data_IF_302509252307
#
_entry.id   IF_302509252307
#
_cell.length_a   1.000
_cell.length_b   1.000
_cell.length_c   1.000
_cell.angle_alpha   90.00
_cell.angle_beta   90.00
_cell.angle_gamma   90.00
#
_symmetry.space_group_name_H-M   'P 1'
#
loop_
_entity.id
_entity.type
_entity.pdbx_description
1 polymer ?
#
# COMPACT_ATOMS: atom_id res chain seq x y z
N UNK A 1 -43.14 -14.32 13.53
CA UNK A 1 -42.12 -13.58 14.60
C UNK A 1 -40.78 -13.97 14.45
N UNK A 2 -40.58 -15.08 14.44
CA UNK A 2 -39.60 -16.18 14.26
C UNK A 2 -38.39 -15.84 13.17
N UNK A 3 -39.28 -15.87 12.10
CA UNK A 3 -38.13 -15.78 11.49
C UNK A 3 -37.18 -14.50 10.93
N UNK A 4 -37.76 -13.52 11.37
CA UNK A 4 -36.60 -12.30 11.76
C UNK A 4 -35.48 -12.21 12.40
N UNK A 5 -35.64 -12.74 13.48
CA UNK A 5 -34.40 -13.00 14.49
C UNK A 5 -33.55 -13.79 14.43
N UNK A 6 -33.95 -14.98 13.02
CA UNK A 6 -33.19 -16.26 12.67
C UNK A 6 -32.18 -15.17 11.50
N UNK A 7 -32.90 -14.53 10.41
CA UNK A 7 -32.08 -13.59 9.73
C UNK A 7 -30.89 -12.81 10.00
N UNK A 8 -31.49 -12.21 11.11
CA UNK A 8 -30.52 -11.20 11.31
C UNK A 8 -29.04 -11.82 12.33
N UNK A 9 -29.75 -12.72 13.06
CA UNK A 9 -28.04 -13.79 13.69
C UNK A 9 -27.42 -14.88 12.87
N UNK A 10 -28.40 -14.70 11.51
CA UNK A 10 -27.67 -16.01 10.64
C UNK A 10 -25.84 -15.54 10.53
N UNK A 11 -26.00 -14.34 10.17
CA UNK A 11 -24.27 -13.53 9.81
C UNK A 11 -23.37 -13.25 11.22
N UNK A 12 -23.93 -13.35 12.24
CA UNK A 12 -23.58 -13.49 13.68
C UNK A 12 -22.93 -15.12 14.05
N UNK A 13 -23.23 -15.97 13.03
CA UNK A 13 -23.22 -17.37 13.48
C UNK A 13 -21.91 -17.74 13.11
N UNK A 14 -21.46 -17.35 11.81
CA UNK A 14 -20.08 -17.05 10.83
C UNK A 14 -18.74 -16.67 11.81
N UNK A 15 -18.82 -15.32 12.50
CA UNK A 15 -17.50 -14.99 13.55
C UNK A 15 -17.99 -15.46 15.03
N UNK A 16 -19.07 -15.84 15.10
CA UNK A 16 -19.15 -16.40 16.51
C UNK A 16 -18.19 -17.84 16.26
N UNK A 17 -18.58 -19.09 15.55
CA UNK A 17 -17.97 -19.86 15.36
C UNK A 17 -16.66 -20.52 15.34
N UNK A 18 -15.99 -19.07 14.55
CA UNK A 18 -14.99 -18.68 14.30
C UNK A 18 -14.10 -18.29 15.47
N UNK A 19 -14.30 -17.43 16.53
CA UNK A 19 -14.01 -17.28 17.74
C UNK A 19 -14.21 -18.56 18.60
N UNK A 20 -15.05 -19.31 18.65
CA UNK A 20 -15.29 -20.31 19.59
C UNK A 20 -14.39 -21.50 18.77
N UNK A 21 -13.57 -21.85 17.59
CA UNK A 21 -12.47 -22.12 17.10
C UNK A 21 -11.06 -21.66 17.30
N UNK A 22 -11.22 -20.74 17.38
CA UNK A 22 -9.79 -19.60 18.00
C UNK A 22 -9.75 -20.47 19.41
N UNK A 23 -10.58 -19.81 20.39
CA UNK A 23 -10.04 -19.99 21.77
C UNK A 23 -10.19 -21.56 22.03
N UNK A 24 -10.71 -22.35 21.23
CA UNK A 24 -10.29 -23.90 21.48
C UNK A 24 -8.92 -24.42 20.77
N UNK A 25 -8.96 -23.89 20.04
CA UNK A 25 -7.42 -23.82 19.41
C UNK A 25 -6.25 -23.24 19.86
N UNK A 26 -6.23 -21.57 20.41
CA UNK A 26 -5.34 -21.44 21.78
C UNK A 26 -5.34 -22.12 22.54
N UNK A 27 -6.21 -22.63 23.46
CA UNK A 27 -6.36 -23.67 24.81
C UNK A 27 -5.59 -24.95 24.39
N UNK A 28 -5.50 -25.66 23.09
CA UNK A 28 -4.88 -27.02 22.47
C UNK A 28 -3.76 -26.51 22.37
N UNK A 29 -3.12 -25.42 21.66
CA UNK A 29 -1.51 -25.03 21.71
C UNK A 29 -1.01 -24.59 22.69
N UNK A 30 -1.24 -23.85 23.82
CA UNK A 30 -1.15 -23.52 24.99
C UNK A 30 0.27 -22.95 24.86
N UNK A 31 0.28 -22.07 24.12
CA UNK A 31 1.55 -21.02 23.85
C UNK A 31 0.83 -20.03 23.67
N UNK A 32 0.98 -18.38 24.34
CA UNK A 32 0.17 -17.10 23.91
C UNK A 32 1.02 -16.91 22.66
N UNK A 33 2.33 -17.04 22.73
CA UNK A 33 3.10 -16.57 21.57
C UNK A 33 3.12 -17.01 20.30
N UNK A 34 2.49 -18.11 20.06
CA UNK A 34 2.49 -18.81 18.74
C UNK A 34 0.37 -18.57 18.60
N UNK A 35 -0.15 -18.30 19.56
CA UNK A 35 -1.94 -18.58 18.78
C UNK A 35 -2.16 -17.76 20.44
N UNK A 36 -2.89 -16.78 20.67
CA UNK A 36 -3.07 -15.82 21.60
C UNK A 36 -4.76 -16.14 21.99
N UNK A 37 -4.93 -16.17 23.35
CA UNK A 37 -6.27 -16.17 23.88
C UNK A 37 -6.79 -15.11 23.68
N UNK A 38 -8.61 -14.99 23.34
CA UNK A 38 -8.94 -14.19 22.84
C UNK A 38 -9.29 -12.86 24.36
N UNK A 39 -9.28 -13.54 25.76
CA UNK A 39 -8.61 -12.46 26.99
C UNK A 39 -7.30 -11.73 26.45
N UNK A 40 -6.44 -12.23 26.25
CA UNK A 40 -4.95 -11.42 26.29
C UNK A 40 -5.09 -10.52 25.14
N UNK A 41 -5.92 -10.59 24.10
CA UNK A 41 -6.02 -9.82 22.93
C UNK A 41 -6.99 -8.76 23.23
N UNK A 42 -8.33 -9.09 24.24
CA UNK A 42 -9.24 -8.23 24.41
C UNK A 42 -8.14 -7.29 25.77
N UNK A 43 -7.39 -7.79 26.62
CA UNK A 43 -6.66 -6.83 27.69
C UNK A 43 -6.02 -5.93 26.58
N UNK A 44 -5.04 -6.77 25.84
CA UNK A 44 -4.23 -5.58 25.12
C UNK A 44 -5.01 -4.58 24.05
N UNK A 45 -6.01 -5.08 23.60
CA UNK A 45 -6.93 -3.86 22.93
C UNK A 45 -7.60 -2.47 23.98
N UNK A 46 -7.99 -2.88 25.55
CA UNK A 46 -8.39 -2.33 26.38
C UNK A 46 -7.34 -1.49 26.70
N UNK A 47 -6.04 -1.66 27.00
CA UNK A 47 -5.03 -1.09 27.53
C UNK A 47 -3.93 -0.83 26.23
N UNK A 48 -4.40 0.29 25.38
CA UNK A 48 -3.28 -0.16 24.26
C UNK A 48 -2.07 0.86 24.90
N UNK A 49 -1.55 1.67 25.68
CA UNK A 49 -0.55 2.57 26.06
C UNK A 49 0.39 1.60 27.20
N UNK A 50 -0.32 0.48 27.32
CA UNK A 50 0.40 -0.15 28.19
C UNK A 50 1.59 -1.17 27.53
N UNK A 51 2.57 -1.01 28.20
CA UNK A 51 3.69 -1.99 27.91
C UNK A 51 4.03 -3.38 27.35
N UNK A 52 3.68 -3.92 26.40
CA UNK A 52 3.71 -5.69 26.18
C UNK A 52 5.32 -6.08 25.51
N UNK A 53 5.82 -6.54 26.78
CA UNK A 53 7.39 -7.27 26.92
C UNK A 53 7.99 -6.73 25.85
N UNK A 54 8.98 -5.74 26.44
CA UNK A 54 9.65 -5.29 25.22
C UNK A 54 9.93 -4.71 23.86
N UNK A 55 8.12 -4.55 23.76
CA UNK A 55 7.83 -4.29 22.17
C UNK A 55 7.41 -2.82 22.24
N UNK A 56 7.42 -1.76 23.22
CA UNK A 56 6.58 -1.24 23.32
C UNK A 56 5.21 -0.74 23.53
N UNK A 57 4.57 -0.10 23.29
CA UNK A 57 3.19 0.10 23.47
C UNK A 57 2.73 -0.13 21.85
N UNK A 58 1.07 -0.54 22.29
CA UNK A 58 0.61 -0.93 20.89
C UNK A 58 -0.39 0.22 20.21
N UNK A 59 -0.86 1.38 20.83
CA UNK A 59 -0.56 2.73 20.20
C UNK A 59 1.45 3.27 19.37
N UNK A 60 2.06 3.00 19.89
CA UNK A 60 3.62 3.08 19.62
C UNK A 60 3.46 2.53 18.27
N UNK A 61 3.59 1.05 18.41
CA UNK A 61 4.07 0.36 16.94
C UNK A 61 2.81 0.83 15.97
N UNK A 62 1.60 1.10 16.31
CA UNK A 62 0.48 1.57 15.24
C UNK A 62 1.10 2.53 14.53
N UNK A 63 1.80 3.60 15.58
CA UNK A 63 1.65 4.86 14.86
C UNK A 63 3.29 4.79 14.24
N UNK A 64 4.12 4.05 14.53
CA UNK A 64 5.26 3.93 13.68
C UNK A 64 5.17 3.22 12.27
N UNK A 65 4.28 1.99 12.90
CA UNK A 65 4.13 1.25 11.37
C UNK A 65 2.91 2.44 10.58
N UNK A 66 2.26 3.18 10.77
CA UNK A 66 1.68 4.36 10.06
C UNK A 66 2.62 5.47 9.23
N UNK A 67 3.70 5.38 10.05
CA UNK A 67 4.71 6.43 9.41
C UNK A 67 5.67 6.12 8.66
N UNK A 68 5.95 4.25 8.97
CA UNK A 68 6.60 3.84 7.59
C UNK A 68 5.64 3.58 6.61
N UNK A 69 4.77 2.92 6.42
CA UNK A 69 3.56 3.02 5.35
C UNK A 69 3.58 4.28 4.47
N UNK A 70 3.15 5.26 5.36
CA UNK A 70 3.29 7.11 4.68
C UNK A 70 4.49 7.19 4.07
N UNK A 71 5.47 6.83 4.89
CA UNK A 71 6.65 7.24 3.95
C UNK A 71 6.89 6.03 2.92
N UNK A 72 7.06 5.41 3.03
CA UNK A 72 7.19 4.14 1.81
C UNK A 72 6.06 4.68 0.34
N UNK A 73 4.75 4.73 0.44
CA UNK A 73 3.87 5.10 0.01
C UNK A 73 3.90 6.63 -0.80
N UNK A 74 4.80 8.01 0.38
CA UNK A 74 5.11 9.17 -0.55
C UNK A 74 5.89 8.75 -1.78
N UNK A 75 6.77 8.27 -1.47
CA UNK A 75 7.97 7.91 -2.42
C UNK A 75 7.55 7.39 -3.20
N UNK A 76 6.43 6.22 -3.49
CA UNK A 76 5.82 5.67 -4.87
C UNK A 76 4.99 6.42 -5.17
N UNK A 77 4.26 7.72 -5.16
CA UNK A 77 3.75 8.30 -5.39
C UNK A 77 4.10 9.92 -6.36
N UNK A 78 5.27 9.89 -5.45
CA UNK A 78 6.34 11.46 -6.28
C UNK A 78 7.62 10.25 -7.03
N UNK A 79 7.30 9.59 -7.27
CA UNK A 79 8.19 8.34 -8.42
C UNK A 79 7.39 8.31 -9.07
N UNK A 80 6.12 7.58 -8.96
CA UNK A 80 5.32 6.41 -9.60
C UNK A 80 4.43 7.74 -10.10
N UNK A 81 3.96 8.55 -9.83
CA UNK A 81 2.51 9.73 -10.47
C UNK A 81 3.69 10.46 -11.83
N UNK A 82 4.69 11.27 -11.69
CA UNK A 82 5.32 11.97 -12.67
C UNK A 82 6.08 10.70 -13.74
N UNK A 83 6.44 9.52 -13.41
CA UNK A 83 6.89 8.85 -14.21
C UNK A 83 5.80 7.98 -15.39
N UNK A 84 4.38 8.14 -14.69
CA UNK A 84 3.44 7.27 -15.22
C UNK A 84 2.80 8.71 -16.74
N UNK A 85 2.91 9.51 -15.70
CA UNK A 85 2.40 10.73 -16.83
C UNK A 85 3.18 10.81 -17.88
N UNK A 86 4.68 10.85 -17.61
CA UNK A 86 5.86 10.98 -18.73
C UNK A 86 5.59 9.61 -20.00
N UNK A 87 4.93 8.53 -19.00
CA UNK A 87 4.90 7.56 -20.29
C UNK A 87 3.42 7.25 -20.83
N UNK A 88 2.73 7.82 -20.08
CA UNK A 88 1.19 8.05 -20.71
C UNK A 88 1.28 9.48 -22.04
N UNK A 89 2.17 9.76 -22.11
CA UNK A 89 2.32 11.25 -22.72
C UNK A 89 3.44 11.24 -23.79
N UNK A 90 4.31 10.55 -23.51
CA UNK A 90 5.37 9.84 -24.64
C UNK A 90 5.30 8.45 -25.00
N UNK A 91 4.70 8.08 -26.27
CA UNK A 91 4.72 6.62 -26.26
C UNK A 91 6.23 5.68 -26.68
N UNK A 92 7.17 6.40 -26.92
CA UNK A 92 8.90 6.18 -26.92
C UNK A 92 9.44 5.38 -25.66
N UNK A 93 9.04 6.60 -24.51
CA UNK A 93 9.14 6.53 -23.03
C UNK A 93 8.20 5.23 -22.31
N UNK A 94 6.91 5.14 -22.90
CA UNK A 94 5.98 4.11 -22.78
C UNK A 94 6.86 2.50 -23.17
N UNK A 95 7.08 2.70 -24.60
CA UNK A 95 7.56 1.52 -25.03
C UNK A 95 8.41 0.94 -24.64
N UNK A 96 9.99 1.75 -24.17
CA UNK A 96 10.64 1.52 -23.41
C UNK A 96 10.26 0.83 -21.80
N UNK A 97 9.56 1.11 -20.98
CA UNK A 97 9.78 0.96 -19.88
C UNK A 97 8.66 0.18 -19.78
N UNK A 98 7.41 0.15 -20.55
CA UNK A 98 6.23 -0.80 -20.31
C UNK A 98 6.94 -2.46 -20.18
N UNK A 99 7.81 -2.61 -21.27
CA UNK A 99 8.60 -3.89 -21.42
C UNK A 99 9.37 -4.06 -20.60
N UNK A 100 10.14 -3.13 -19.49
CA UNK A 100 11.08 -3.54 -18.54
C UNK A 100 9.92 -3.63 -17.45
N UNK A 101 9.52 -2.83 -17.19
CA UNK A 101 8.53 -3.03 -16.15
C UNK A 101 7.08 -3.80 -15.71
N UNK A 102 6.96 -4.27 -17.14
CA UNK A 102 6.07 -5.50 -16.74
C UNK A 102 6.34 -6.94 -16.69
N UNK A 103 7.92 -6.94 -16.75
CA UNK A 103 8.72 -8.13 -15.97
C UNK A 103 8.57 -8.53 -14.69
N UNK A 104 8.24 -7.16 -14.03
CA UNK A 104 8.09 -6.89 -12.62
C UNK A 104 6.95 -6.89 -12.32
N UNK A 105 5.54 -6.29 -12.38
CA UNK A 105 4.32 -6.02 -12.26
C UNK A 105 3.94 -7.38 -11.91
N UNK A 106 4.46 -8.86 -12.16
CA UNK A 106 3.64 -10.01 -11.82
C UNK A 106 4.39 -10.71 -10.66
N UNK A 107 5.26 -9.85 -10.13
CA UNK A 107 5.67 -10.37 -9.12
C UNK A 107 5.03 -10.05 -7.24
N UNK A 108 4.35 -10.51 -6.56
CA UNK A 108 4.31 -10.52 -5.53
C UNK A 108 4.99 -9.53 -4.48
N UNK A 109 4.72 -8.52 -3.93
CA UNK A 109 5.57 -7.57 -2.78
C UNK A 109 6.02 -8.38 -1.85
N UNK A 110 5.55 -9.72 -1.56
CA UNK A 110 6.45 -10.46 -0.29
C UNK A 110 7.63 -11.12 -0.80
N UNK A 111 7.51 -11.38 -2.75
CA UNK A 111 8.58 -12.45 -2.74
C UNK A 111 9.65 -11.56 -3.25
N UNK A 112 9.51 -10.09 -3.12
CA UNK A 112 11.04 -9.26 -3.08
C UNK A 112 11.90 -9.56 -1.59
N UNK A 113 10.77 -9.86 -0.69
CA UNK A 113 11.24 -10.03 0.93
C UNK A 113 12.48 -10.54 0.96
N UNK A 114 13.17 -11.63 0.28
CA UNK A 114 14.42 -12.41 0.64
C UNK A 114 15.39 -11.43 -0.07
N UNK A 115 14.99 -11.19 -1.43
CA UNK A 115 16.14 -10.04 -2.51
C UNK A 115 16.60 -8.51 -1.25
N UNK A 116 15.50 -8.21 -0.99
CA UNK A 116 15.76 -6.92 -0.39
C UNK A 116 16.44 -6.65 0.88
N UNK A 117 15.91 -8.08 1.58
CA UNK A 117 17.10 -8.30 2.72
C UNK A 117 18.11 -8.53 2.85
N UNK A 118 18.53 -8.87 1.89
CA UNK A 118 19.86 -9.29 1.02
C UNK A 118 20.46 -8.35 0.79
N UNK A 119 20.13 -7.11 -0.07
CA UNK A 119 20.39 -5.93 -0.24
C UNK A 119 20.86 -4.83 0.59
N UNK A 120 19.44 -4.53 1.32
CA UNK A 120 19.76 -3.93 2.28
C UNK A 120 19.78 -4.35 3.43
N UNK A 121 19.50 -5.35 4.53
CA UNK A 121 19.70 -6.12 5.37
C UNK A 121 18.57 -5.56 6.44
N UNK A 122 19.11 -5.31 7.45
CA UNK A 122 18.26 -5.01 8.63
C UNK A 122 18.68 -3.29 8.75
N UNK A 123 18.96 -2.56 7.94
CA UNK A 123 19.64 -0.97 7.80
C UNK A 123 18.70 -0.39 8.00
N UNK A 124 18.54 0.65 9.16
CA UNK A 124 17.50 2.02 8.77
C UNK A 124 18.03 2.98 8.57
N UNK A 125 17.07 3.78 7.94
CA UNK A 125 17.13 5.33 7.55
C UNK A 125 18.53 5.76 8.67
N UNK A 126 17.81 5.74 9.77
CA UNK A 126 18.92 6.40 10.81
C UNK A 126 20.25 6.22 10.32
N UNK A 127 20.71 4.70 10.36
CA UNK A 127 22.30 4.21 9.77
C UNK A 127 22.44 4.31 8.88
N UNK A 128 22.05 4.91 7.70
CA UNK A 128 22.67 5.11 6.47
C UNK A 128 22.74 6.73 6.78
N UNK A 129 22.16 7.23 7.06
CA UNK A 129 22.08 8.96 7.15
C UNK A 129 23.36 8.75 8.25
N UNK A 130 23.86 8.24 9.22
CA UNK A 130 25.49 8.43 9.78
C UNK A 130 24.96 9.85 11.36
N UNK A 131 23.68 9.11 11.60
CA UNK A 131 23.30 10.00 12.86
C UNK A 131 23.65 9.72 14.27
N UNK A 132 24.24 10.67 15.07
CA UNK A 132 24.37 10.38 15.84
C UNK A 132 23.12 9.95 16.94
N UNK A 133 23.46 9.10 18.20
CA UNK A 133 22.44 8.38 18.95
C UNK A 133 21.66 9.35 19.90
N UNK A 134 20.27 10.23 18.94
CA UNK A 134 19.48 11.26 19.41
C UNK A 134 18.30 10.60 19.55
N UNK A 135 17.40 11.27 20.09
CA UNK A 135 15.74 10.75 20.12
C UNK A 135 15.40 11.01 18.81
N UNK A 136 16.41 11.43 17.67
CA UNK A 136 15.45 11.18 16.33
C UNK A 136 15.75 10.03 15.30
N UNK A 137 17.52 9.70 16.19
CA UNK A 137 18.09 8.41 16.12
C UNK A 137 17.50 7.30 16.04
N UNK A 138 16.38 7.31 17.35
CA UNK A 138 15.54 6.26 17.98
C UNK A 138 14.08 5.60 16.75
N UNK A 139 13.60 7.17 16.60
CA UNK A 139 12.18 6.94 15.68
C UNK A 139 12.91 6.64 14.31
N UNK A 140 13.97 6.89 13.63
CA UNK A 140 14.51 6.98 12.33
C UNK A 140 15.09 5.36 12.18
N UNK A 141 15.75 4.69 13.21
CA UNK A 141 16.37 3.70 13.77
C UNK A 141 14.98 2.57 13.28
N UNK A 142 13.67 2.73 13.56
CA UNK A 142 12.26 2.22 13.11
C UNK A 142 12.20 1.87 11.74
N UNK A 143 12.64 2.72 11.21
CA UNK A 143 12.22 2.90 9.45
C UNK A 143 13.05 2.11 8.66
N UNK A 144 12.93 0.71 8.51
CA UNK A 144 14.15 0.03 7.93
C UNK A 144 13.67 0.44 7.01
N UNK A 145 15.01 0.36 5.75
CA UNK A 145 15.09 0.77 4.38
C UNK A 145 14.24 -0.41 3.27
N UNK A 146 14.31 -1.99 4.16
CA UNK A 146 13.46 -2.88 3.51
C UNK A 146 12.29 -2.60 3.54
N UNK A 147 11.84 -2.68 4.72
CA UNK A 147 10.49 -2.20 4.69
C UNK A 147 9.23 -0.99 3.59
N UNK A 148 10.66 0.05 4.06
CA UNK A 148 10.21 0.84 2.97
C UNK A 148 10.12 0.81 1.75
N UNK A 149 10.95 0.02 1.30
CA UNK A 149 11.42 -0.62 0.28
C UNK A 149 9.82 -1.34 -0.40
N UNK A 150 9.53 -2.66 0.36
CA UNK A 150 8.48 -3.58 -0.26
C UNK A 150 7.35 -2.61 -0.01
N UNK A 151 7.35 -1.77 0.15
CA UNK A 151 6.13 -0.91 0.72
C UNK A 151 5.92 0.00 -0.40
N UNK A 152 7.06 0.60 -1.30
CA UNK A 152 7.23 1.39 -2.57
C UNK A 152 7.15 0.81 -3.47
N UNK A 153 7.49 -0.71 -3.52
CA UNK A 153 7.01 -1.56 -4.97
C UNK A 153 5.95 -1.97 -4.98
N UNK A 154 5.63 -2.45 -3.75
CA UNK A 154 3.64 -2.43 -3.72
C UNK A 154 2.74 -1.88 -3.88
N UNK A 155 3.21 -0.23 -3.89
CA UNK A 155 2.59 0.80 -4.27
C UNK A 155 2.59 1.59 -5.46
N UNK A 156 4.25 1.50 -5.93
CA UNK A 156 4.17 1.83 -7.27
C UNK A 156 3.68 1.39 -8.56
N UNK A 157 3.48 -0.04 -8.89
CA UNK A 157 2.82 -0.69 -10.03
C UNK A 157 1.14 0.32 -9.80
N UNK A 158 0.70 0.27 -9.23
CA UNK A 158 -0.73 0.62 -9.21
C UNK A 158 -0.76 1.82 -9.68
N UNK A 159 -0.17 3.16 -8.78
CA UNK A 159 0.14 3.96 -8.61
C UNK A 159 0.36 4.91 -10.87
N UNK A 160 1.45 3.90 -10.83
CA UNK A 160 2.23 3.98 -12.40
C UNK A 160 1.60 3.58 -13.27
N UNK A 161 0.71 2.28 -13.34
CA UNK A 161 -0.33 2.17 -14.29
C UNK A 161 -1.59 3.44 -14.52
N UNK A 162 -2.14 3.53 -12.92
CA UNK A 162 -3.11 4.03 -13.03
C UNK A 162 -3.13 5.90 -14.02
N UNK A 163 -1.63 6.31 -13.23
CA UNK A 163 -1.19 7.73 -14.18
C UNK A 163 -1.04 7.25 -15.32
N UNK A 164 -0.23 6.21 -16.17
CA UNK A 164 -0.40 6.03 -18.05
C UNK A 164 -2.10 5.90 -18.51
N UNK A 165 -2.49 5.06 -17.75
CA UNK A 165 -3.91 5.05 -18.09
C UNK A 165 -5.00 6.46 -18.19
N UNK A 166 -4.58 7.17 -16.93
CA UNK A 166 -5.24 8.54 -17.23
C UNK A 166 -4.91 9.68 -18.02
N UNK A 167 -3.59 9.58 -18.07
CA UNK A 167 -2.62 10.63 -19.22
C UNK A 167 -3.63 9.67 -20.75
N UNK A 168 -3.76 8.51 -20.86
CA UNK A 168 -4.25 8.11 -22.69
C UNK A 168 -5.68 8.04 -22.40
N UNK A 169 -6.19 8.14 -21.69
CA UNK A 169 -7.67 8.07 -21.66
C UNK A 169 -8.28 9.86 -21.94
N UNK A 170 -6.95 10.65 -21.76
CA UNK A 170 -7.55 12.27 -22.14
C UNK A 170 -8.10 12.27 -23.71
N UNK A 171 -9.29 12.69 -23.92
CA UNK A 171 -9.67 12.80 -25.45
C UNK A 171 -8.53 13.89 -26.20
N UNK A 172 -8.31 13.11 -27.50
CA UNK A 172 -7.51 13.60 -28.36
C UNK A 172 -7.94 14.68 -29.00
N UNK A 173 -9.14 15.12 -29.13
CA UNK A 173 -9.44 15.97 -29.77
C UNK A 173 -9.33 17.33 -29.25
N UNK A 174 -9.45 17.07 -27.58
CA UNK A 174 -9.33 18.10 -26.77
C UNK A 174 -7.96 18.32 -26.82
N UNK A 175 -6.71 17.71 -26.98
CA UNK A 175 -5.38 18.25 -27.37
C UNK A 175 -5.44 18.69 -28.85
N UNK A 176 -5.71 18.15 -30.16
CA UNK A 176 -5.87 18.58 -30.90
C UNK A 176 -6.02 19.99 -31.40
N UNK A 177 -7.61 20.20 -30.82
CA UNK A 177 -7.82 21.26 -30.79
C UNK A 177 -6.79 22.57 -30.21
N UNK A 178 -6.67 22.18 -29.24
CA UNK A 178 -5.34 23.77 -28.54
C UNK A 178 -4.38 23.30 -29.01
N UNK A 179 -3.88 22.53 -30.38
CA UNK A 179 -2.79 22.81 -31.11
C UNK A 179 -3.51 23.59 -32.01
N UNK A 180 -4.62 23.60 -33.17
CA UNK A 180 -4.79 24.28 -33.51
C UNK A 180 -4.93 25.56 -33.21
N UNK A 181 -4.85 25.92 -32.01
CA UNK A 181 -5.52 27.62 -31.22
C UNK A 181 -4.09 28.01 -30.87
N UNK A 182 -2.94 26.63 -31.40
CA UNK A 182 -1.64 27.81 -31.11
C UNK A 182 -1.02 27.32 -29.60
N UNK A 183 -1.23 26.64 -29.23
CA UNK A 183 -1.21 26.26 -27.79
C UNK A 183 0.06 25.46 -27.91
N UNK A 184 1.13 26.20 -27.08
CA UNK A 184 2.62 24.95 -27.14
C UNK A 184 2.44 23.67 -26.22
N UNK A 185 3.34 22.85 -26.60
CA UNK A 185 3.43 21.23 -25.80
C UNK A 185 3.51 21.56 -24.34
N UNK A 186 4.33 23.03 -24.10
CA UNK A 186 3.57 23.02 -22.52
C UNK A 186 2.68 23.18 -21.56
N UNK A 187 1.72 24.01 -22.66
CA UNK A 187 -0.09 24.54 -21.96
C UNK A 187 0.13 23.51 -22.24
N UNK A 188 0.12 22.60 -23.26
CA UNK A 188 -1.22 21.18 -23.98
C UNK A 188 -1.02 20.90 -22.83
N UNK A 189 0.09 19.93 -21.61
CA UNK A 189 0.35 19.05 -20.64
C UNK A 189 -0.19 19.71 -19.72
N UNK A 190 0.39 21.24 -19.50
CA UNK A 190 0.51 21.69 -17.88
C UNK A 190 -1.52 22.00 -17.57
N UNK A 191 -2.15 22.50 -18.88
CA UNK A 191 -3.44 23.39 -18.82
C UNK A 191 -3.99 22.01 -19.31
N UNK A 192 -4.11 21.39 -19.80
CA UNK A 192 -5.09 20.16 -20.87
C UNK A 192 -5.05 18.98 -20.02
N UNK A 193 -3.59 18.64 -19.69
CA UNK A 193 -4.29 16.88 -20.08
C UNK A 193 -3.93 16.46 -18.25
N UNK A 194 -2.69 17.38 -17.82
CA UNK A 194 -2.86 17.02 -16.33
C UNK A 194 -3.72 17.17 -15.93
N UNK A 195 -4.59 18.23 -15.73
CA UNK A 195 -5.82 18.49 -15.41
C UNK A 195 -6.87 17.60 -15.99
N UNK A 196 -7.04 17.03 -16.67
CA UNK A 196 -8.24 15.89 -17.41
C UNK A 196 -7.54 14.66 -16.73
N UNK A 197 -6.46 14.26 -17.00
CA UNK A 197 -6.03 13.05 -16.27
C UNK A 197 -6.00 12.77 -14.89
N UNK A 198 -6.30 13.95 -14.06
CA UNK A 198 -5.79 14.19 -12.51
C UNK A 198 -7.00 12.76 -11.62
N UNK A 199 -8.42 13.25 -12.15
CA UNK A 199 -9.39 12.36 -11.61
C UNK A 199 -9.00 10.71 -11.78
N UNK A 200 -8.48 10.37 -12.83
CA UNK A 200 -8.01 8.89 -12.79
C UNK A 200 -7.04 8.77 -12.37
N UNK A 201 -6.07 9.66 -11.62
CA UNK A 201 -4.81 9.45 -11.05
C UNK A 201 -5.03 9.43 -9.45
N UNK A 202 -6.02 10.41 -9.31
CA UNK A 202 -5.95 10.67 -7.74
C UNK A 202 -7.12 9.21 -7.76
N UNK A 203 -7.57 8.34 -8.61
CA UNK A 203 -8.55 7.18 -8.45
C UNK A 203 -7.16 6.01 -8.12
N UNK A 204 -6.58 5.94 -8.90
CA UNK A 204 -5.41 5.15 -9.28
C UNK A 204 -4.51 5.27 -7.38
N UNK A 205 -4.69 6.18 -6.54
CA UNK A 205 -3.71 6.88 -5.74
C UNK A 205 -4.73 5.23 -4.68
N UNK A 206 -6.09 5.77 -4.53
CA UNK A 206 -7.02 4.08 -4.03
C UNK A 206 -6.40 2.52 -3.99
N UNK A 207 -6.40 2.24 -4.88
CA UNK A 207 -5.62 1.01 -5.09
C UNK A 207 -4.20 0.70 -4.87
N UNK A 208 -3.21 1.87 -4.23
CA UNK A 208 -1.89 2.01 -4.39
C UNK A 208 -2.11 1.42 -2.18
N UNK A 209 -2.65 2.51 -1.82
CA UNK A 209 -3.04 2.83 -0.69
C UNK A 209 -3.85 1.17 0.16
N UNK A 210 -4.79 1.19 -0.89
CA UNK A 210 -5.37 -0.77 -0.32
C UNK A 210 -4.76 -1.52 -0.10
N UNK A 211 -3.70 -1.34 -1.23
CA UNK A 211 -2.93 -3.10 -1.51
C UNK A 211 -1.73 -2.89 0.07
N UNK A 212 -1.48 -1.90 0.17
CA UNK A 212 -0.72 -1.61 1.19
C UNK A 212 -1.18 -1.49 2.69
N UNK A 213 -2.24 -1.60 2.73
CA UNK A 213 -3.09 -1.87 3.82
C UNK A 213 -4.02 -3.21 4.45
N UNK A 214 -4.48 -4.06 3.42
CA UNK A 214 -5.18 -4.88 3.06
C UNK A 214 -4.17 -5.95 2.74
N UNK A 215 -2.94 -6.30 2.46
CA UNK A 215 -2.04 -7.25 1.58
C UNK A 215 -2.52 -8.57 0.68
N UNK A 216 -4.11 -8.39 0.66
CA UNK A 216 -4.54 -9.44 -0.33
C UNK A 216 -5.51 -9.38 -1.16
N UNK A 217 -6.23 -8.05 -1.56
CA UNK A 217 -6.97 -7.98 -2.32
C UNK A 217 -7.24 -8.06 -4.04
N UNK A 218 -5.64 -8.12 -4.53
CA UNK A 218 -5.62 -8.02 -6.01
C UNK A 218 -6.68 -9.78 -6.66
N UNK A 219 -6.78 -11.10 -5.49
CA UNK A 219 -7.20 -12.36 -5.85
C UNK A 219 -9.18 -12.06 -6.16
N UNK A 220 -9.70 -11.14 -5.10
CA UNK A 220 -11.09 -11.30 -5.12
C UNK A 220 -11.49 -10.20 -6.41
N UNK A 221 -11.07 -9.63 -7.01
CA UNK A 221 -11.66 -8.50 -7.71
C UNK A 221 -11.38 -9.01 -9.20
N UNK A 222 -10.03 -10.03 -9.28
CA UNK A 222 -10.22 -10.56 -10.36
C UNK A 222 -10.87 -11.69 -10.48
N UNK A 223 -11.41 -12.03 -9.38
CA UNK A 223 -12.59 -13.67 -9.73
C UNK A 223 -14.10 -12.76 -9.93
N UNK A 224 -14.01 -11.37 -9.81
CA UNK A 224 -15.90 -11.01 -9.44
C UNK A 224 -16.24 -10.58 -10.83
N UNK A 225 -14.78 -10.10 -11.90
CA UNK A 225 -14.84 -9.62 -13.11
C UNK A 225 -14.92 -10.83 -14.23
N UNK A 226 -15.19 -12.01 -13.83
CA UNK A 226 -16.02 -12.98 -14.76
C UNK A 226 -16.83 -13.45 -14.02
#
# INVERSE_FOLDING_TARGET
>A
MPGRIIFWAAPLLVPALFFLIWEFMATLVGNSLILPPLEEIGALLAHPLDNVIAMGTLAGNIGISLVRVLCGYAVAVLLGVPLGVAMGYYAGLHRLLNLFLGMFRPIPPLAWVPLVLAWFGVSSLATVMGLPRSELYYYLNNLKISMLFIIFIGALFPILTSAVHGVQTVNRTLVDSARVLGASERDIFTKILLPAAAPSIVNGLRPGGTLILNGDEPLLTAAAAR
#
